data_IF_870700823700
#
_entry.id   IF_870700823700
#
_cell.length_a   1.000
_cell.length_b   1.000
_cell.length_c   1.000
_cell.angle_alpha   90.00
_cell.angle_beta   90.00
_cell.angle_gamma   90.00
#
_symmetry.space_group_name_H-M   'P 1'
#
loop_
_entity.id
_entity.type
_entity.pdbx_description
1 polymer ?
#
# COMPACT_ATOMS: atom_id res chain seq x y z
N UNK A 1 -2.87 4.98 19.68
CA UNK A 1 -4.31 4.22 20.44
C UNK A 1 -3.76 3.06 21.12
N UNK A 2 -2.81 2.75 22.43
CA UNK A 2 -3.32 1.47 23.02
C UNK A 2 -4.23 1.18 23.52
N UNK A 3 -4.86 -0.02 23.49
CA UNK A 3 -6.14 0.15 24.39
C UNK A 3 -5.69 -0.40 26.06
N UNK A 4 -6.07 0.25 26.87
CA UNK A 4 -6.29 -0.32 28.15
C UNK A 4 -6.95 -1.30 28.42
N UNK A 5 -6.22 -2.11 27.88
CA UNK A 5 -6.73 -3.69 28.80
C UNK A 5 -6.02 -3.34 29.93
N UNK A 6 -6.30 -4.02 31.19
CA UNK A 6 -5.67 -4.39 32.38
C UNK A 6 -5.75 -3.99 33.89
N UNK A 7 -6.34 -3.03 34.13
CA UNK A 7 -7.06 -2.72 34.91
C UNK A 7 -7.87 -3.83 35.98
N UNK A 8 -8.69 -4.66 35.30
CA UNK A 8 -9.87 -5.39 36.36
C UNK A 8 -8.97 -7.04 36.52
N UNK A 9 -7.77 -7.42 36.10
CA UNK A 9 -7.05 -8.32 35.91
C UNK A 9 -6.36 -8.70 37.08
N UNK A 10 -6.88 -9.10 38.34
CA UNK A 10 -6.14 -9.34 39.69
C UNK A 10 -4.91 -9.71 39.67
N UNK A 11 -4.21 -10.63 37.93
CA UNK A 11 -3.48 -11.06 38.33
C UNK A 11 -3.74 -12.23 38.90
N UNK A 12 -4.41 -12.60 39.72
CA UNK A 12 -4.88 -14.21 40.39
C UNK A 12 -5.79 -15.42 39.50
N UNK A 13 -4.85 -16.05 39.28
CA UNK A 13 -5.05 -17.30 38.68
C UNK A 13 -6.61 -18.59 39.70
N UNK A 14 -7.47 -18.22 39.45
CA UNK A 14 -9.09 -18.73 40.23
C UNK A 14 -9.05 -20.40 39.70
N UNK A 15 -8.62 -20.46 38.28
CA UNK A 15 -8.38 -22.01 38.28
C UNK A 15 -7.28 -22.39 37.07
N UNK A 16 -6.21 -23.36 37.15
CA UNK A 16 -5.26 -23.76 35.86
C UNK A 16 -6.40 -24.34 34.91
N UNK A 17 -5.86 -23.24 33.38
CA UNK A 17 -6.74 -24.00 32.52
C UNK A 17 -5.83 -24.83 31.67
N UNK A 18 -4.54 -25.31 32.13
CA UNK A 18 -3.74 -25.93 31.31
C UNK A 18 -4.05 -27.16 31.13
N UNK A 19 -5.03 -28.01 30.58
CA UNK A 19 -5.40 -28.49 30.21
C UNK A 19 -4.64 -29.62 29.09
N UNK A 20 -4.14 -30.95 29.84
CA UNK A 20 -3.19 -31.73 28.46
C UNK A 20 -3.83 -31.82 27.04
N UNK A 21 -2.77 -31.92 26.08
CA UNK A 21 -3.71 -31.65 24.59
C UNK A 21 -4.54 -30.59 23.81
N UNK A 22 -4.77 -29.71 25.10
CA UNK A 22 -5.59 -28.79 24.29
C UNK A 22 -4.65 -27.67 23.51
N UNK A 23 -5.13 -26.96 22.58
CA UNK A 23 -4.56 -26.08 21.54
C UNK A 23 -3.16 -25.32 21.98
N UNK A 24 -3.32 -24.51 23.47
CA UNK A 24 -3.19 -23.86 23.99
C UNK A 24 -1.87 -24.61 25.00
N UNK A 25 -1.63 -25.88 25.25
CA UNK A 25 -0.50 -26.32 26.00
C UNK A 25 0.57 -27.20 25.18
N UNK A 26 0.07 -26.65 23.80
CA UNK A 26 0.93 -27.35 22.90
C UNK A 26 1.80 -26.46 22.95
N UNK A 27 3.10 -26.85 22.67
CA UNK A 27 4.62 -25.94 22.29
C UNK A 27 3.77 -25.38 21.60
N UNK A 28 4.25 -23.69 21.44
CA UNK A 28 3.74 -22.94 20.57
C UNK A 28 4.54 -23.18 19.35
N UNK A 29 4.02 -22.70 18.12
CA UNK A 29 5.32 -23.12 16.71
C UNK A 29 6.33 -22.44 16.81
N UNK A 30 5.99 -21.06 17.82
CA UNK A 30 6.98 -20.10 18.15
C UNK A 30 8.19 -20.95 19.15
N UNK A 31 7.83 -22.21 19.78
CA UNK A 31 9.10 -22.67 20.89
C UNK A 31 9.76 -24.38 20.02
N UNK A 32 9.02 -24.59 19.42
CA UNK A 32 9.49 -25.59 18.21
C UNK A 32 10.58 -24.74 17.72
N UNK A 33 11.81 -25.96 17.03
CA UNK A 33 12.76 -25.72 16.25
C UNK A 33 12.68 -25.00 14.92
N UNK A 34 11.30 -25.03 14.58
CA UNK A 34 10.99 -24.70 13.34
C UNK A 34 10.93 -22.95 13.47
N UNK A 35 9.90 -22.75 14.70
CA UNK A 35 9.43 -21.58 15.00
C UNK A 35 10.35 -20.67 15.59
N UNK A 36 11.74 -20.74 15.77
CA UNK A 36 12.79 -19.91 16.15
C UNK A 36 13.56 -19.53 14.77
N UNK A 37 13.47 -20.39 13.63
CA UNK A 37 14.14 -20.29 12.63
C UNK A 37 12.99 -18.92 12.14
N UNK A 38 11.54 -19.48 11.97
CA UNK A 38 10.51 -18.18 11.70
C UNK A 38 10.70 -16.62 12.99
N UNK A 39 10.90 -17.02 13.90
CA UNK A 39 11.33 -16.15 14.29
C UNK A 39 12.66 -15.04 13.62
N UNK A 40 13.20 -15.38 13.26
CA UNK A 40 14.98 -15.28 12.71
C UNK A 40 14.65 -14.56 11.51
N UNK A 41 13.76 -14.64 10.88
CA UNK A 41 13.41 -14.28 9.68
C UNK A 41 12.43 -13.20 9.37
N UNK A 42 11.38 -13.15 10.86
CA UNK A 42 10.08 -12.12 10.91
C UNK A 42 11.15 -10.84 11.90
N UNK A 43 12.23 -11.36 12.67
CA UNK A 43 12.77 -10.31 13.10
C UNK A 43 13.80 -10.12 11.80
N UNK A 44 14.38 -10.25 10.87
CA UNK A 44 15.24 -9.62 9.96
C UNK A 44 14.00 -9.11 9.34
N UNK A 45 12.73 -9.01 8.67
CA UNK A 45 12.06 -8.51 7.62
C UNK A 45 11.59 -7.36 9.14
N UNK A 46 11.52 -7.42 10.06
CA UNK A 46 11.20 -6.27 11.15
C UNK A 46 12.32 -5.07 11.23
N UNK A 47 13.64 -5.80 10.81
CA UNK A 47 15.29 -4.71 11.23
C UNK A 47 14.87 -4.10 10.02
N UNK A 48 14.78 -4.91 8.47
CA UNK A 48 14.43 -4.61 7.59
C UNK A 48 13.11 -3.80 7.23
N UNK A 49 12.19 -3.72 7.65
CA UNK A 49 11.18 -2.76 7.80
C UNK A 49 11.69 -0.97 8.25
N UNK A 50 11.71 -1.65 9.72
CA UNK A 50 12.22 0.04 10.81
C UNK A 50 13.93 0.22 10.16
N UNK A 51 14.81 -0.01 9.40
CA UNK A 51 15.92 0.44 8.55
C UNK A 51 15.42 0.52 7.04
N UNK A 52 14.26 0.21 6.46
CA UNK A 52 13.95 1.14 5.10
C UNK A 52 12.95 2.27 6.00
N UNK A 53 12.22 2.58 7.51
CA UNK A 53 11.43 3.73 7.92
C UNK A 53 12.75 4.42 8.38
N UNK A 54 13.89 4.25 9.10
CA UNK A 54 14.67 4.89 9.27
C UNK A 54 15.05 5.54 8.37
N UNK A 55 15.58 5.19 7.14
CA UNK A 55 16.15 5.74 5.99
C UNK A 55 14.71 6.21 4.89
N UNK A 56 13.86 6.45 5.63
CA UNK A 56 12.61 7.62 5.19
C UNK A 56 11.88 6.87 3.93
N UNK A 57 11.63 5.44 3.78
CA UNK A 57 11.11 5.19 3.20
C UNK A 57 9.49 3.96 3.20
N UNK A 58 9.46 4.42 4.48
CA UNK A 58 7.93 4.35 4.74
C UNK A 58 7.56 5.76 3.72
N UNK A 59 7.51 4.95 2.19
CA UNK A 59 6.79 5.88 1.81
C UNK A 59 5.53 7.46 1.80
N UNK A 60 5.97 8.45 2.29
CA UNK A 60 4.71 9.54 2.07
C UNK A 60 5.31 10.27 1.10
N UNK A 61 4.80 10.98 -0.67
CA UNK A 61 5.01 11.54 -1.39
C UNK A 61 6.96 11.11 -1.94
N UNK A 62 6.57 10.74 -2.70
CA UNK A 62 7.79 10.74 -4.13
C UNK A 62 8.41 11.76 -4.47
N UNK A 63 9.13 12.06 -3.37
CA UNK A 63 9.92 13.50 -3.18
C UNK A 63 10.82 13.30 -4.87
N UNK A 64 9.67 13.49 -5.75
CA UNK A 64 10.39 13.57 -7.59
C UNK A 64 11.94 14.99 -7.49
N UNK A 65 12.92 14.94 -7.67
CA UNK A 65 13.66 15.39 -7.72
C UNK A 65 13.01 16.69 -9.16
N UNK A 66 13.66 18.04 -8.74
CA UNK A 66 13.32 19.05 -9.90
C UNK A 66 12.88 19.10 -11.32
N UNK A 67 14.16 18.20 -11.21
CA UNK A 67 14.35 17.73 -12.74
C UNK A 67 13.45 16.64 -13.04
N UNK A 68 12.61 15.26 -12.76
CA UNK A 68 12.30 14.24 -12.68
C UNK A 68 10.85 14.66 -13.29
N UNK A 69 10.05 15.61 -12.11
CA UNK A 69 8.94 16.30 -11.73
C UNK A 69 8.66 17.13 -13.41
N UNK A 70 9.59 17.55 -14.27
CA UNK A 70 9.48 18.62 -15.40
C UNK A 70 9.42 17.23 -16.97
N UNK A 71 9.94 16.49 -16.49
CA UNK A 71 9.76 14.93 -17.55
C UNK A 71 8.56 14.28 -17.27
N UNK A 72 7.71 13.80 -16.56
CA UNK A 72 6.39 13.51 -15.85
C UNK A 72 5.84 14.67 -16.69
N UNK A 73 5.41 15.86 -16.27
CA UNK A 73 4.93 16.85 -16.69
C UNK A 73 4.67 17.16 -18.29
N UNK A 74 5.46 16.78 -18.68
CA UNK A 74 5.97 16.77 -20.40
C UNK A 74 5.16 16.08 -20.97
N UNK A 75 5.13 14.46 -20.40
CA UNK A 75 4.32 13.60 -21.00
C UNK A 75 2.65 13.85 -20.67
N UNK A 76 2.68 13.81 -19.46
CA UNK A 76 0.74 14.38 -19.35
C UNK A 76 0.34 15.18 -19.77
N UNK A 77 1.20 16.32 -20.49
CA UNK A 77 0.42 17.91 -21.28
C UNK A 77 0.00 17.20 -22.64
N UNK A 78 1.47 16.64 -23.39
CA UNK A 78 1.22 16.03 -24.17
C UNK A 78 0.31 14.55 -24.53
N UNK A 79 0.25 14.12 -23.62
CA UNK A 79 -1.16 13.17 -23.35
C UNK A 79 -2.56 13.71 -23.67
N UNK A 80 -2.93 14.77 -22.35
CA UNK A 80 -3.93 15.94 -23.05
C UNK A 80 -4.36 16.64 -23.63
N UNK A 81 -3.13 16.70 -24.31
CA UNK A 81 -3.29 17.91 -26.10
C UNK A 81 -3.48 16.98 -27.25
N UNK A 82 -2.97 15.12 -27.26
CA UNK A 82 -3.64 14.68 -28.08
C UNK A 82 -5.05 13.78 -28.17
N UNK A 83 -5.63 14.20 -27.04
CA UNK A 83 -6.84 13.80 -26.76
C UNK A 83 -7.68 15.24 -27.51
N UNK A 84 -7.70 16.15 -26.81
CA UNK A 84 -8.35 17.88 -27.05
C UNK A 84 -7.92 17.90 -29.06
N UNK A 85 -6.57 17.21 -29.48
CA UNK A 85 -6.83 17.19 -30.98
C UNK A 85 -7.96 16.02 -31.46
N UNK A 86 -8.10 14.78 -31.52
CA UNK A 86 -8.67 13.97 -31.96
C UNK A 86 -10.05 14.79 -31.57
N UNK A 87 -10.75 15.35 -30.63
CA UNK A 87 -12.12 15.89 -30.00
C UNK A 87 -11.94 17.38 -31.31
N UNK A 88 -10.96 17.74 -31.62
CA UNK A 88 -10.92 19.23 -32.14
C UNK A 88 -11.18 18.40 -34.02
N UNK A 89 -10.48 18.07 -34.33
CA UNK A 89 -10.76 16.54 -35.96
C UNK A 89 -12.06 16.25 -35.74
N UNK A 90 -12.63 15.68 -34.66
CA UNK A 90 -14.11 14.91 -34.33
C UNK A 90 -15.47 16.56 -34.82
N UNK A 91 -14.78 17.27 -34.18
CA UNK A 91 -15.90 18.77 -34.34
C UNK A 91 -15.55 19.14 -35.43
N UNK A 92 -14.35 19.73 -36.40
CA UNK A 92 -14.54 20.28 -37.66
C UNK A 92 -15.09 19.21 -38.38
N UNK A 93 -14.81 17.60 -38.34
CA UNK A 93 -15.44 17.11 -39.62
C UNK A 93 -16.92 17.00 -39.61
N UNK A 94 -17.12 17.11 -38.12
CA UNK A 94 -18.68 17.31 -37.99
C UNK A 94 -19.14 18.58 -38.53
N UNK A 95 -18.73 19.69 -38.02
CA UNK A 95 -19.12 20.81 -38.78
C UNK A 95 -19.09 20.96 -40.11
N UNK A 96 -17.82 20.22 -41.03
CA UNK A 96 -18.19 20.07 -42.80
C UNK A 96 -18.85 19.63 -42.99
N UNK A 97 -19.39 18.02 -42.26
CA UNK A 97 -20.31 17.12 -42.22
C UNK A 97 -21.63 17.96 -42.12
N UNK A 98 -21.68 18.94 -41.12
CA UNK A 98 -23.16 19.76 -41.19
C UNK A 98 -23.74 20.67 -42.47
N UNK A 99 -22.27 21.42 -42.70
CA UNK A 99 -22.50 22.38 -43.93
C UNK A 99 -22.72 21.58 -45.21
N UNK A 100 -21.59 20.79 -45.80
CA UNK A 100 -21.62 20.54 -47.19
C UNK A 100 -22.64 19.12 -47.37
N UNK A 101 -23.17 18.69 -46.16
CA UNK A 101 -23.98 17.25 -46.37
C UNK A 101 -25.62 17.72 -46.01
N UNK A 102 -25.35 17.88 -44.96
CA UNK A 102 -26.98 18.27 -44.17
C UNK A 102 -27.77 19.31 -44.44
N UNK A 103 -26.54 20.61 -44.20
CA UNK A 103 -27.58 21.96 -44.76
C UNK A 103 -27.47 22.27 -46.27
N UNK A 104 -26.91 21.23 -47.20
CA UNK A 104 -27.31 21.63 -48.50
C UNK A 104 -28.54 20.83 -48.95
#
# INVERSE_FOLDING_TARGET
MARKKDELDDGRVIVNMDVDGMPWTKPSLFESAAGRFAREDIRKMREQRLAREDKGLASPLQEFSKQEIKQFTRNSVLAGLLIGVVYMLGLVLFILFCVYVWLR
#
